data_IF_450241324248
#
_entry.id   IF_450241324248
#
_cell.length_a   1.000
_cell.length_b   1.000
_cell.length_c   1.000
_cell.angle_alpha   90.00
_cell.angle_beta   90.00
_cell.angle_gamma   90.00
#
_symmetry.space_group_name_H-M   'P 1'
#
loop_
_entity.id
_entity.type
_entity.pdbx_description
1 polymer ?
#
# COMPACT_ATOMS: atom_id res chain seq x y z
N UNK A 1 20.20 -25.31 -2.15
CA UNK A 1 21.15 -24.62 -2.58
C UNK A 1 20.80 -24.19 -4.01
N UNK A 2 20.37 -23.00 -4.62
CA UNK A 2 19.78 -22.77 -5.82
C UNK A 2 20.78 -22.23 -6.70
N UNK A 3 20.47 -22.77 -8.03
CA UNK A 3 21.94 -23.13 -8.54
C UNK A 3 22.28 -21.18 -8.83
N UNK A 4 24.19 -21.41 -9.41
CA UNK A 4 24.53 -20.23 -9.77
C UNK A 4 23.78 -19.85 -10.85
N UNK A 5 23.04 -20.48 -11.17
CA UNK A 5 22.38 -20.15 -12.70
C UNK A 5 21.63 -18.98 -12.55
N UNK A 6 20.10 -18.94 -11.63
CA UNK A 6 19.55 -18.70 -10.92
C UNK A 6 20.15 -17.17 -10.17
N UNK A 7 21.00 -17.03 -9.69
CA UNK A 7 21.54 -16.23 -8.80
C UNK A 7 22.17 -14.97 -10.16
N UNK A 8 22.98 -15.47 -11.48
CA UNK A 8 23.29 -15.16 -12.38
C UNK A 8 22.18 -14.30 -13.26
N UNK A 9 20.96 -14.54 -13.08
CA UNK A 9 19.88 -14.28 -14.00
C UNK A 9 19.05 -13.24 -13.32
N UNK A 10 19.12 -13.53 -11.58
CA UNK A 10 18.78 -12.22 -10.69
C UNK A 10 19.77 -11.06 -11.08
N UNK A 11 20.86 -10.76 -11.13
CA UNK A 11 21.78 -10.14 -11.06
C UNK A 11 22.14 -9.52 -12.68
N UNK A 12 21.63 -10.14 -13.52
CA UNK A 12 21.23 -10.13 -14.97
C UNK A 12 20.22 -9.11 -14.97
N UNK A 13 18.65 -9.23 -14.43
CA UNK A 13 17.89 -8.44 -14.23
C UNK A 13 18.20 -7.12 -13.53
N UNK A 14 19.11 -6.87 -12.17
CA UNK A 14 18.92 -6.08 -11.33
C UNK A 14 20.04 -5.18 -12.62
N UNK A 15 20.89 -5.29 -13.07
CA UNK A 15 21.72 -4.46 -14.06
C UNK A 15 20.73 -3.86 -15.07
N UNK A 16 19.60 -4.62 -15.99
CA UNK A 16 18.85 -4.17 -16.73
C UNK A 16 17.57 -3.07 -16.21
N UNK A 17 17.53 -3.17 -14.39
CA UNK A 17 16.69 -2.53 -13.66
C UNK A 17 17.05 -1.17 -13.18
N UNK A 18 18.41 -1.34 -12.98
CA UNK A 18 19.63 -0.60 -12.56
C UNK A 18 19.45 0.56 -13.83
N UNK A 19 19.53 0.45 -15.00
CA UNK A 19 19.30 0.78 -16.56
C UNK A 19 18.36 1.69 -16.32
N UNK A 20 17.15 1.65 -15.99
CA UNK A 20 16.09 2.20 -16.00
C UNK A 20 15.76 3.36 -14.64
N UNK A 21 16.27 2.80 -13.43
CA UNK A 21 16.70 3.62 -12.36
C UNK A 21 16.80 5.29 -12.71
N UNK A 22 18.38 4.74 -13.37
CA UNK A 22 18.89 6.10 -14.14
C UNK A 22 19.07 6.70 -15.19
N UNK A 23 17.84 6.01 -16.40
CA UNK A 23 17.13 6.39 -17.30
C UNK A 23 16.35 7.82 -17.15
N UNK A 24 16.89 8.93 -18.62
CA UNK A 24 16.66 10.23 -18.20
C UNK A 24 14.98 10.39 -18.23
N UNK A 25 14.26 9.44 -18.70
CA UNK A 25 12.91 9.23 -18.43
C UNK A 25 12.24 9.39 -16.96
N UNK A 26 13.18 8.29 -16.01
CA UNK A 26 13.01 8.24 -14.54
C UNK A 26 13.28 9.27 -13.96
N UNK A 27 14.22 10.14 -14.41
CA UNK A 27 14.85 11.44 -13.91
C UNK A 27 14.06 12.49 -14.11
N UNK A 28 12.78 12.46 -15.37
CA UNK A 28 11.93 13.46 -15.44
C UNK A 28 10.78 12.96 -14.70
N UNK A 29 10.68 11.68 -14.45
CA UNK A 29 9.40 11.59 -13.55
C UNK A 29 9.86 11.78 -12.01
N UNK A 30 10.65 11.57 -11.63
CA UNK A 30 11.45 12.13 -10.26
C UNK A 30 11.09 13.71 -10.00
N UNK A 31 11.07 14.11 -11.05
CA UNK A 31 11.35 16.13 -10.68
C UNK A 31 9.61 16.43 -10.86
N UNK A 32 8.53 15.36 -10.83
CA UNK A 32 6.93 15.59 -10.80
C UNK A 32 6.81 15.00 -9.25
N UNK A 33 7.97 14.76 -8.66
CA UNK A 33 7.83 14.46 -7.11
C UNK A 33 8.25 14.73 -6.00
N UNK A 34 7.95 15.23 -4.81
CA UNK A 34 8.70 15.46 -3.91
C UNK A 34 8.80 14.70 -3.14
N UNK A 35 10.30 13.64 -2.50
CA UNK A 35 9.93 12.95 -1.31
C UNK A 35 10.03 13.32 -0.58
N UNK A 36 9.00 12.47 0.03
CA UNK A 36 8.79 12.63 1.43
C UNK A 36 9.12 11.28 2.29
N UNK A 37 9.35 10.45 1.76
CA UNK A 37 10.15 8.91 2.46
C UNK A 37 8.56 7.85 1.82
N UNK A 38 8.61 6.73 2.54
CA UNK A 38 7.75 5.69 2.08
C UNK A 38 6.51 5.92 2.71
N UNK A 39 5.65 5.57 1.40
CA UNK A 39 3.93 5.75 1.53
C UNK A 39 3.15 4.62 0.90
N UNK A 40 3.92 3.85 0.15
CA UNK A 40 3.23 3.06 -0.46
C UNK A 40 3.70 1.55 -0.43
N UNK A 41 2.80 0.54 -0.14
CA UNK A 41 3.40 -0.88 0.07
C UNK A 41 4.16 -1.50 -1.04
N UNK A 42 3.90 -1.01 -2.48
CA UNK A 42 4.98 -1.56 -3.26
C UNK A 42 5.79 -0.66 -3.42
N UNK A 43 6.11 0.56 -2.77
CA UNK A 43 7.12 1.25 -2.84
C UNK A 43 7.62 1.98 -1.33
N UNK A 44 9.02 1.59 -0.96
CA UNK A 44 9.40 2.14 0.42
C UNK A 44 9.80 3.20 0.20
N UNK A 45 10.05 4.26 -0.18
CA UNK A 45 9.87 5.76 -0.72
C UNK A 45 8.65 6.18 -0.93
N UNK A 46 8.03 7.08 0.05
CA UNK A 46 6.91 8.00 -0.71
C UNK A 46 7.09 9.29 -1.77
N UNK A 47 6.78 9.87 -2.42
CA UNK A 47 6.04 10.77 -3.31
C UNK A 47 5.20 11.85 -2.98
N UNK A 48 4.82 12.79 -2.81
CA UNK A 48 3.93 14.15 -2.82
C UNK A 48 4.03 14.53 -4.26
N UNK A 49 2.67 14.82 -5.44
CA UNK A 49 2.95 15.56 -6.17
C UNK A 49 3.55 17.02 -5.82
N UNK A 50 4.51 17.45 -7.23
CA UNK A 50 5.06 18.35 -7.37
C UNK A 50 4.11 18.79 -8.62
N UNK A 51 3.86 20.42 -8.74
CA UNK A 51 3.62 20.60 -10.03
C UNK A 51 4.72 21.37 -11.09
N UNK A 52 5.44 20.72 -11.49
CA UNK A 52 6.46 21.60 -12.86
C UNK A 52 5.64 21.74 -13.43
N UNK A 53 5.58 22.92 -14.08
CA UNK A 53 5.24 23.26 -15.07
C UNK A 53 3.33 23.22 -15.33
N UNK A 54 2.79 22.98 -14.44
CA UNK A 54 1.47 23.06 -14.74
C UNK A 54 1.12 21.08 -14.44
N UNK A 55 1.93 20.82 -14.84
CA UNK A 55 1.57 18.95 -14.87
C UNK A 55 1.72 18.08 -13.60
N UNK A 56 0.52 17.42 -13.65
CA UNK A 56 0.22 17.03 -12.46
C UNK A 56 0.35 15.29 -12.86
N UNK A 57 1.08 14.52 -11.80
CA UNK A 57 1.31 12.69 -12.13
C UNK A 57 0.46 12.43 -12.03
N UNK A 58 0.35 11.32 -13.14
CA UNK A 58 -0.93 10.05 -12.67
C UNK A 58 0.06 8.67 -12.87
N UNK A 59 0.09 7.78 -12.83
CA UNK A 59 0.55 6.43 -12.46
C UNK A 59 -0.49 5.23 -12.44
N UNK A 60 -0.23 3.94 -13.16
CA UNK A 60 -0.63 3.00 -13.55
C UNK A 60 -0.06 1.44 -12.90
N UNK A 61 -1.15 1.12 -11.25
CA UNK A 61 -1.07 0.33 -10.21
C UNK A 61 -1.81 -0.80 -10.66
N UNK A 62 -1.28 -2.34 -11.45
CA UNK A 62 -1.50 -3.04 -11.56
C UNK A 62 -1.37 -3.77 -10.13
N UNK A 63 -2.40 -4.95 -9.45
CA UNK A 63 -2.46 -5.76 -8.55
C UNK A 63 -1.32 -7.08 -9.09
N UNK A 64 -1.46 -7.63 -8.11
CA UNK A 64 -0.27 -8.21 -8.07
C UNK A 64 -0.89 -9.94 -8.87
N UNK A 65 -2.03 -10.20 -9.17
CA UNK A 65 -2.57 -10.90 -9.55
C UNK A 65 -2.68 -11.07 -11.08
N UNK A 66 -2.65 -9.48 -11.51
CA UNK A 66 -2.54 -9.68 -13.08
C UNK A 66 -0.95 -8.97 -13.34
N UNK A 67 -0.08 -8.41 -12.25
CA UNK A 67 1.44 -9.17 -12.47
C UNK A 67 1.87 -10.06 -12.99
N UNK A 68 1.41 -11.25 -11.97
CA UNK A 68 1.86 -12.33 -12.01
C UNK A 68 1.91 -12.84 -13.53
N UNK A 69 0.60 -12.39 -14.45
CA UNK A 69 0.33 -13.15 -15.37
C UNK A 69 1.28 -12.73 -16.79
N UNK A 70 1.40 -11.45 -16.40
CA UNK A 70 2.74 -10.59 -17.00
C UNK A 70 4.23 -11.14 -16.87
N UNK A 71 4.34 -11.93 -15.63
CA UNK A 71 5.81 -12.27 -15.27
C UNK A 71 5.91 -13.44 -15.28
N UNK A 72 6.00 -14.06 -16.64
CA UNK A 72 5.52 -15.87 -16.65
C UNK A 72 4.79 -16.55 -15.56
N UNK A 73 3.87 -16.25 -15.61
CA UNK A 73 2.66 -16.55 -15.04
C UNK A 73 2.94 -17.22 -13.63
N UNK A 74 3.88 -16.20 -12.97
CA UNK A 74 4.22 -16.67 -11.48
C UNK A 74 3.47 -17.02 -10.79
N UNK A 75 3.70 -18.29 -10.10
CA UNK A 75 3.03 -19.15 -8.81
C UNK A 75 3.06 -18.19 -7.49
N UNK A 76 2.33 -17.44 -6.89
CA UNK A 76 2.21 -16.68 -5.91
C UNK A 76 2.78 -17.36 -4.44
N UNK A 77 2.44 -18.52 -4.19
CA UNK A 77 2.94 -19.67 -3.45
C UNK A 77 4.32 -19.60 -3.12
N UNK A 78 5.05 -19.50 -4.93
CA UNK A 78 6.44 -19.66 -4.82
C UNK A 78 7.14 -18.44 -4.41
N UNK A 79 6.61 -17.26 -4.88
CA UNK A 79 6.89 -16.04 -4.51
C UNK A 79 6.53 -15.68 -3.15
N UNK A 80 5.66 -15.80 -2.10
CA UNK A 80 6.19 -15.96 -0.69
C UNK A 80 6.91 -16.89 0.14
N UNK A 81 7.31 -17.74 -0.79
CA UNK A 81 8.02 -19.01 0.02
C UNK A 81 9.45 -18.65 0.00
N UNK A 82 10.20 -18.43 -1.67
CA UNK A 82 11.09 -18.20 -2.09
C UNK A 82 11.81 -16.80 -2.03
N UNK A 83 12.71 -16.83 -1.37
CA UNK A 83 13.02 -15.21 -1.57
C UNK A 83 13.89 -14.69 -2.94
N UNK A 84 14.41 -15.84 -3.98
CA UNK A 84 15.03 -15.74 -5.13
C UNK A 84 14.18 -15.31 -6.48
N UNK A 85 12.82 -16.24 -5.71
CA UNK A 85 11.17 -15.75 -7.14
C UNK A 85 10.92 -14.52 -6.31
N UNK A 86 11.22 -14.42 -5.32
CA UNK A 86 10.66 -13.12 -4.62
C UNK A 86 10.93 -11.90 -5.53
N UNK A 87 12.88 -11.60 -5.48
CA UNK A 87 13.03 -10.74 -6.06
C UNK A 87 13.59 -10.97 -8.08
N UNK A 88 13.09 -11.80 -8.71
CA UNK A 88 12.86 -12.27 -9.87
C UNK A 88 11.60 -11.59 -10.04
N UNK A 89 10.38 -11.55 -9.63
CA UNK A 89 9.16 -11.04 -9.69
C UNK A 89 9.43 -9.63 -9.54
N UNK A 90 9.62 -9.04 -8.48
CA UNK A 90 9.87 -7.64 -8.21
C UNK A 90 10.43 -6.78 -9.75
N UNK A 91 11.49 -7.41 -9.69
CA UNK A 91 12.38 -7.12 -10.79
C UNK A 91 11.62 -7.20 -12.58
N UNK A 92 11.34 -8.17 -12.59
CA UNK A 92 10.73 -8.31 -14.05
C UNK A 92 9.51 -7.34 -14.22
N UNK A 93 8.63 -7.34 -12.99
CA UNK A 93 7.62 -6.35 -13.23
C UNK A 93 7.81 -5.58 -13.18
N UNK A 94 9.23 -4.62 -12.40
CA UNK A 94 9.18 -3.70 -12.63
C UNK A 94 9.77 -3.17 -14.32
N UNK A 95 10.08 -4.06 -14.89
CA UNK A 95 10.77 -3.77 -16.38
C UNK A 95 10.07 -3.95 -17.55
N UNK A 96 8.51 -4.95 -16.84
CA UNK A 96 7.18 -4.81 -17.79
C UNK A 96 6.56 -3.78 -17.73
N UNK A 97 6.70 -2.78 -16.00
CA UNK A 97 5.96 -1.80 -15.99
C UNK A 97 6.41 -0.76 -17.07
N UNK A 98 7.57 -0.11 -17.35
CA UNK A 98 8.78 0.68 -18.01
C UNK A 98 8.85 0.24 -18.89
N UNK A 99 8.18 -0.73 -19.77
CA UNK A 99 8.12 -0.98 -20.81
C UNK A 99 6.30 -0.58 -21.09
N UNK A 100 5.82 -1.50 -20.60
CA UNK A 100 4.36 -1.72 -21.16
C UNK A 100 3.85 -0.12 -21.10
N UNK A 101 4.38 0.85 -20.00
CA UNK A 101 3.11 2.37 -19.87
C UNK A 101 4.50 3.46 -19.66
N UNK A 102 3.79 4.56 -20.07
CA UNK A 102 4.65 5.83 -20.28
C UNK A 102 3.91 6.57 -18.73
N UNK A 103 3.16 6.60 -18.09
CA UNK A 103 3.23 7.12 -17.11
C UNK A 103 4.11 7.88 -15.96
N UNK A 104 4.14 8.29 -14.80
CA UNK A 104 4.78 9.01 -13.83
C UNK A 104 5.22 8.55 -12.89
N UNK A 105 5.21 6.68 -12.87
CA UNK A 105 5.77 5.98 -12.07
C UNK A 105 7.23 6.33 -11.55
N UNK A 106 7.96 6.00 -10.93
CA UNK A 106 8.79 6.25 -10.09
C UNK A 106 9.97 5.01 -9.91
N UNK A 107 11.07 4.54 -10.42
CA UNK A 107 12.18 3.41 -10.06
C UNK A 107 13.14 4.29 -9.18
N UNK A 108 13.44 3.19 -7.79
CA UNK A 108 13.95 3.62 -6.59
C UNK A 108 15.13 2.61 -6.95
N UNK A 109 16.26 2.30 -6.42
CA UNK A 109 17.49 1.95 -6.54
C UNK A 109 16.78 0.66 -5.05
N UNK A 110 15.48 0.42 -4.54
CA UNK A 110 15.50 -0.37 -3.27
C UNK A 110 14.85 -1.51 -4.07
N UNK A 111 15.06 -2.23 -3.26
CA UNK A 111 14.04 -3.68 -3.30
C UNK A 111 13.41 -3.62 -1.93
N UNK A 112 11.96 -4.01 -1.79
CA UNK A 112 11.64 -4.41 -0.17
C UNK A 112 11.19 -5.89 -0.46
N UNK A 113 10.68 -6.28 1.19
CA UNK A 113 9.92 -7.56 1.55
C UNK A 113 9.00 -7.42 1.64
N UNK A 114 7.68 -8.01 0.40
CA UNK A 114 5.96 -8.04 0.80
C UNK A 114 5.36 -9.45 0.94
N UNK A 115 5.14 -9.21 1.78
CA UNK A 115 3.76 -10.74 2.23
C UNK A 115 2.68 -10.59 2.13
N UNK A 116 2.34 -9.39 1.65
CA UNK A 116 0.42 -9.03 1.52
C UNK A 116 0.34 -8.31 2.87
N UNK A 117 -0.71 -7.72 2.69
CA UNK A 117 -1.22 -7.33 4.00
C UNK A 117 -1.67 -7.72 5.20
N UNK A 118 -1.88 -9.05 5.50
CA UNK A 118 -1.92 -10.11 6.65
C UNK A 118 -0.25 -10.57 6.91
N UNK A 119 0.70 -9.88 6.93
CA UNK A 119 2.14 -9.56 7.68
C UNK A 119 1.74 -9.55 8.86
N UNK A 120 1.28 -8.48 9.40
CA UNK A 120 0.92 -7.77 10.58
C UNK A 120 0.15 -8.88 11.47
N UNK A 121 -0.66 -9.06 10.87
CA UNK A 121 -2.19 -10.14 11.52
C UNK A 121 -1.12 -11.24 11.67
N UNK A 122 -0.27 -11.96 10.98
CA UNK A 122 0.47 -13.14 11.79
C UNK A 122 1.34 -13.18 12.79
N UNK A 123 1.81 -11.70 13.31
CA UNK A 123 2.45 -11.19 14.36
C UNK A 123 1.60 -11.79 15.57
N UNK A 124 0.56 -11.63 15.31
CA UNK A 124 -0.74 -11.88 16.51
C UNK A 124 -0.98 -13.57 16.48
N UNK A 125 -0.61 -14.11 15.65
CA UNK A 125 -0.54 -15.63 15.67
C UNK A 125 -2.01 -16.09 14.71
N UNK A 126 -1.86 -15.08 13.71
CA UNK A 126 -3.02 -15.75 12.05
C UNK A 126 -2.33 -16.30 11.28
N UNK A 127 -3.18 -17.62 11.13
CA UNK A 127 -3.19 -18.63 10.61
C UNK A 127 -2.99 -18.19 8.93
N UNK A 128 -1.85 -18.23 8.14
CA UNK A 128 -2.13 -17.65 6.72
C UNK A 128 -2.05 -18.69 5.97
N UNK A 129 -3.49 -18.53 4.51
CA UNK A 129 -3.46 -19.48 3.89
C UNK A 129 -2.98 -18.74 2.18
N UNK A 130 -1.78 -19.42 2.12
CA UNK A 130 -1.28 -18.61 0.71
C UNK A 130 -2.37 -19.34 -0.29
N UNK A 131 -1.94 -18.71 -1.85
CA UNK A 131 -3.20 -18.85 -2.86
C UNK A 131 -2.11 -19.22 -4.26
N UNK A 132 -2.46 -19.83 -4.96
CA UNK A 132 -0.98 -19.62 -6.44
C UNK A 132 -1.29 -18.54 -7.11
N UNK A 133 -3.03 -18.04 -7.66
CA UNK A 133 -2.92 -16.54 -8.15
C UNK A 133 -3.34 -15.36 -7.34
N UNK A 134 -3.58 -15.25 -6.11
CA UNK A 134 -3.85 -13.71 -5.28
C UNK A 134 -2.88 -13.82 -4.32
N UNK A 135 -2.97 -13.02 -3.68
CA UNK A 135 -2.38 -12.74 -2.36
C UNK A 135 -3.10 -14.16 -1.00
N UNK A 136 -2.65 -14.01 -0.21
CA UNK A 136 -2.46 -15.11 1.02
C UNK A 136 -3.64 -14.56 2.02
N UNK A 137 -4.22 -14.90 2.79
CA UNK A 137 -5.25 -14.27 3.11
C UNK A 137 -5.13 -14.95 4.80
N UNK A 138 -6.00 -14.60 6.01
CA UNK A 138 -5.64 -15.15 7.34
C UNK A 138 -6.79 -16.46 7.31
N UNK A 139 -6.75 -17.35 7.89
CA UNK A 139 -7.24 -18.43 7.14
C UNK A 139 -9.02 -17.97 8.42
N UNK A 140 -8.69 -17.89 9.52
CA UNK A 140 -10.32 -17.33 10.49
C UNK A 140 -9.60 -15.99 11.41
N UNK A 141 -10.28 -15.42 12.08
CA UNK A 141 -10.02 -14.62 13.05
C UNK A 141 -9.40 -15.34 14.24
N UNK A 142 -9.18 -15.11 15.42
CA UNK A 142 -7.92 -15.65 16.18
C UNK A 142 -8.34 -16.04 17.69
N UNK A 143 -9.45 -14.83 17.99
CA UNK A 143 -10.24 -13.94 18.90
C UNK A 143 -11.73 -14.77 18.84
N UNK A 144 -12.46 -15.19 19.73
CA UNK A 144 -13.57 -15.86 19.56
C UNK A 144 -14.63 -15.38 20.70
N UNK A 145 -14.39 -14.16 21.69
CA UNK A 145 -14.18 -13.28 22.62
C UNK A 145 -13.19 -11.63 22.79
N UNK A 146 -13.43 -10.71 23.42
CA UNK A 146 -12.45 -9.98 23.98
C UNK A 146 -11.98 -10.07 24.61
N UNK A 147 -12.65 -11.34 25.80
CA UNK A 147 -12.02 -11.71 27.23
C UNK A 147 -10.30 -12.38 26.90
N UNK A 148 -10.51 -13.23 25.66
CA UNK A 148 -9.51 -13.60 25.30
C UNK A 148 -8.19 -12.27 25.20
N UNK A 149 -7.95 -11.26 24.91
CA UNK A 149 -7.15 -10.22 24.82
C UNK A 149 -5.97 -10.36 25.67
N UNK A 150 -6.78 -10.58 27.55
CA UNK A 150 -5.64 -11.01 28.34
C UNK A 150 -4.63 -12.02 28.02
N UNK A 151 -4.82 -13.09 26.99
CA UNK A 151 -4.06 -13.93 26.89
C UNK A 151 -3.25 -13.98 25.77
N UNK A 152 -3.09 -13.07 25.39
CA UNK A 152 -2.26 -12.50 23.69
C UNK A 152 -1.18 -12.17 24.32
N UNK A 153 -0.11 -12.50 23.51
CA UNK A 153 1.51 -12.16 23.68
C UNK A 153 2.12 -11.20 23.15
N UNK A 154 2.66 -10.00 23.23
CA UNK A 154 3.22 -8.55 22.49
C UNK A 154 4.13 -9.94 21.20
N UNK A 155 3.61 -9.24 20.22
CA UNK A 155 4.63 -9.84 18.64
C UNK A 155 6.33 -10.26 19.20
N UNK A 156 6.99 -11.27 19.11
CA UNK A 156 8.51 -11.61 19.27
C UNK A 156 8.68 -11.08 17.68
N UNK A 157 9.92 -10.16 17.79
CA UNK A 157 10.35 -9.69 16.32
C UNK A 157 10.91 -10.62 15.51
N UNK A 158 11.59 -11.81 16.86
CA UNK A 158 12.38 -12.56 15.60
C UNK A 158 11.34 -14.12 15.46
N UNK A 159 10.50 -14.17 15.77
CA UNK A 159 9.97 -15.41 15.91
C UNK A 159 8.66 -15.57 15.56
N UNK A 160 7.34 -14.41 15.99
CA UNK A 160 5.92 -14.32 15.71
C UNK A 160 6.16 -14.61 14.09
N UNK A 161 5.02 -15.29 13.34
CA UNK A 161 4.20 -15.38 12.23
C UNK A 161 5.19 -15.50 11.57
N UNK A 162 5.25 -14.55 10.26
CA UNK A 162 6.03 -14.69 9.10
C UNK A 162 7.32 -14.12 9.44
N UNK A 163 7.82 -13.37 10.51
CA UNK A 163 9.23 -13.30 10.67
C UNK A 163 10.01 -13.76 10.69
N UNK A 164 10.28 -15.04 10.78
CA UNK A 164 12.01 -16.08 10.89
C UNK A 164 11.79 -16.03 9.02
N UNK A 165 10.66 -16.05 8.07
CA UNK A 165 10.68 -15.78 6.56
C UNK A 165 11.28 -14.45 6.35
N UNK A 166 10.63 -13.39 7.07
CA UNK A 166 11.02 -12.12 6.51
C UNK A 166 12.64 -11.80 6.91
N UNK A 167 13.08 -12.68 8.07
CA UNK A 167 14.55 -12.48 8.32
C UNK A 167 15.96 -13.46 7.17
N UNK A 168 14.75 -14.19 6.64
CA UNK A 168 15.66 -15.00 5.66
C UNK A 168 15.50 -14.48 4.41
N UNK A 169 14.19 -14.14 4.24
CA UNK A 169 14.52 -13.27 2.48
C UNK A 169 15.31 -11.69 2.68
N UNK A 170 15.40 -11.38 3.75
CA UNK A 170 16.21 -10.30 4.17
C UNK A 170 17.52 -10.68 4.02
N UNK A 171 18.10 -11.45 4.90
CA UNK A 171 19.38 -12.24 4.32
C UNK A 171 19.86 -12.69 3.09
N UNK A 172 18.81 -13.38 2.46
CA UNK A 172 19.53 -13.85 1.41
C UNK A 172 19.28 -12.65 0.37
N UNK A 173 18.22 -11.83 0.12
CA UNK A 173 17.93 -10.85 -0.69
C UNK A 173 19.00 -9.66 -0.57
N UNK A 174 19.77 -9.49 0.62
CA UNK A 174 21.21 -8.50 0.55
C UNK A 174 22.52 -9.13 -0.22
N UNK A 175 22.42 -10.53 0.31
CA UNK A 175 23.58 -11.21 -0.38
C UNK A 175 23.44 -11.68 -1.73
N UNK A 176 22.18 -11.46 -2.67
CA UNK A 176 21.99 -11.59 -3.70
C UNK A 176 22.55 -10.37 -4.37
N UNK A 177 21.53 -9.12 -3.73
CA UNK A 177 21.60 -7.71 -4.28
C UNK A 177 23.35 -7.02 -4.58
N UNK A 178 23.67 -7.72 -3.12
CA UNK A 178 25.62 -7.60 -3.39
C UNK A 178 25.89 -5.95 -3.43
N UNK A 179 25.20 -5.28 -2.64
CA UNK A 179 24.89 -3.71 -3.01
C UNK A 179 24.85 -2.67 -3.97
N UNK A 180 24.20 -3.62 -4.71
CA UNK A 180 23.62 -2.98 -6.06
C UNK A 180 22.06 -2.46 -5.84
N UNK A 181 21.65 -2.96 -5.19
CA UNK A 181 20.00 -2.65 -4.37
C UNK A 181 20.12 -2.79 -3.23
N UNK A 182 19.25 -1.80 -2.46
CA UNK A 182 19.21 -1.79 -1.03
C UNK A 182 17.88 -2.66 -0.83
N UNK A 183 18.12 -3.80 -0.08
CA UNK A 183 17.13 -4.27 0.37
C UNK A 183 16.61 -3.69 1.26
N UNK A 184 14.90 -3.86 1.69
CA UNK A 184 14.11 -2.63 2.59
C UNK A 184 13.62 -4.00 3.42
N UNK A 185 13.74 -3.71 4.91
CA UNK A 185 13.27 -5.02 5.99
C UNK A 185 11.54 -3.96 5.62
N UNK A 186 10.88 -4.49 6.29
CA UNK A 186 9.32 -4.27 6.54
C UNK A 186 9.32 -2.77 7.16
N UNK A 187 8.11 -2.35 7.42
CA UNK A 187 7.10 -1.65 8.12
C UNK A 187 5.95 -1.89 8.70
N UNK A 188 5.32 -1.81 10.07
CA UNK A 188 4.02 -1.87 10.07
C UNK A 188 3.52 -0.81 9.23
N UNK A 189 1.87 -1.29 8.47
CA UNK A 189 1.41 -0.04 8.28
C UNK A 189 -0.71 0.12 8.15
N UNK A 190 -0.81 -0.80 9.05
CA UNK A 190 -2.06 -1.26 9.05
C UNK A 190 -2.60 -0.77 10.02
N UNK A 191 -3.76 0.27 10.09
CA UNK A 191 -4.20 0.78 11.09
C UNK A 191 -5.03 -0.23 12.39
N UNK A 192 -4.82 0.33 13.60
CA UNK A 192 -4.96 -0.67 14.79
C UNK A 192 -6.22 -0.90 14.64
N UNK A 193 -7.30 -0.31 14.08
CA UNK A 193 -9.12 -1.10 14.30
C UNK A 193 -9.05 -1.95 13.14
N UNK A 194 -8.04 -1.90 11.81
CA UNK A 194 -8.09 -2.59 11.00
C UNK A 194 -7.63 -4.22 11.40
N UNK A 195 -6.43 -4.32 11.87
CA UNK A 195 -6.40 -5.06 13.24
C UNK A 195 -6.66 -5.87 14.13
N UNK A 196 -7.75 -4.90 14.74
CA UNK A 196 -8.99 -5.60 15.80
C UNK A 196 -9.93 -6.18 14.65
N UNK A 197 -10.09 -5.69 13.59
CA UNK A 197 -11.53 -6.40 13.09
C UNK A 197 -11.10 -8.12 12.24
N UNK A 198 -9.86 -7.70 11.95
CA UNK A 198 -9.50 -8.97 11.84
C UNK A 198 -8.81 -10.19 12.68
N UNK A 199 -8.40 -9.65 13.84
CA UNK A 199 -8.20 -10.66 14.69
C UNK A 199 -9.39 -11.18 15.42
N UNK A 200 -10.59 -10.43 15.43
CA UNK A 200 -12.01 -10.49 16.11
C UNK A 200 -12.81 -10.77 15.44
N UNK A 201 -12.76 -10.29 14.23
CA UNK A 201 -13.52 -11.17 12.92
C UNK A 201 -14.50 -9.22 13.08
N UNK A 202 -14.68 -9.24 11.57
CA UNK A 202 -15.81 -8.22 11.15
C UNK A 202 -17.20 -7.83 11.59
N UNK A 203 -18.01 -8.92 12.10
CA UNK A 203 -19.31 -8.97 12.73
C UNK A 203 -19.00 -8.52 13.85
N UNK A 204 -18.38 -9.47 14.43
CA UNK A 204 -18.30 -9.57 16.09
C UNK A 204 -17.65 -8.19 16.70
N UNK A 205 -16.62 -7.97 16.08
CA UNK A 205 -15.79 -6.54 16.21
C UNK A 205 -17.09 -5.70 15.84
N UNK A 206 -17.80 -5.53 15.16
CA UNK A 206 -18.74 -4.09 15.20
C UNK A 206 -20.04 -4.32 16.10
N UNK A 207 -20.19 -5.27 16.44
CA UNK A 207 -21.01 -5.82 17.34
C UNK A 207 -20.59 -5.08 18.84
N UNK A 208 -19.35 -5.81 19.18
CA UNK A 208 -18.51 -5.16 20.42
C UNK A 208 -17.79 -3.81 20.32
N UNK A 209 -17.67 -3.15 19.64
CA UNK A 209 -18.10 -1.82 19.49
C UNK A 209 -19.16 -0.64 20.47
N UNK A 210 -20.19 -1.81 19.84
CA UNK A 210 -21.83 -1.05 20.53
C UNK A 210 -21.99 -1.51 21.64
N UNK A 211 -21.52 -2.65 22.30
CA UNK A 211 -22.34 -3.49 23.26
C UNK A 211 -20.61 -4.01 24.34
N UNK A 212 -19.47 -3.77 23.90
CA UNK A 212 -18.42 -3.93 24.85
C UNK A 212 -17.55 -3.23 24.41
N UNK A 213 -17.48 -1.52 24.54
CA UNK A 213 -16.60 -0.58 24.17
C UNK A 213 -15.06 -0.73 24.93
N UNK A 214 -15.40 -0.87 26.15
CA UNK A 214 -14.08 -1.06 27.11
C UNK A 214 -13.00 -2.60 26.33
N UNK A 215 -13.83 -3.27 26.43
CA UNK A 215 -13.38 -4.48 25.24
C UNK A 215 -12.52 -4.48 24.29
N UNK A 216 -13.10 -3.56 23.30
CA UNK A 216 -12.75 -2.75 21.89
C UNK A 216 -11.36 -2.15 22.42
N UNK A 217 -11.26 -1.51 23.60
CA UNK A 217 -10.46 -0.59 23.61
C UNK A 217 -9.45 -0.86 24.06
N UNK A 218 -9.41 -1.95 24.81
CA UNK A 218 -8.33 -2.99 25.81
C UNK A 218 -7.46 -3.52 24.33
N UNK A 219 -7.99 -4.14 23.44
CA UNK A 219 -7.55 -4.74 22.23
C UNK A 219 -6.58 -3.92 21.27
N UNK A 220 -7.33 -2.48 20.87
CA UNK A 220 -6.89 -1.75 20.78
C UNK A 220 -5.62 -0.82 21.30
N UNK A 221 -5.41 -0.81 22.63
CA UNK A 221 -4.45 -0.50 23.17
C UNK A 221 -3.13 -1.69 23.26
N UNK A 222 -3.66 -3.14 23.48
CA UNK A 222 -2.76 -4.32 22.80
C UNK A 222 -1.85 -4.22 21.60
N UNK A 223 -3.04 -3.44 20.99
CA UNK A 223 -2.34 -3.96 19.39
C UNK A 223 -1.27 -2.84 19.05
N UNK A 224 -1.95 -1.47 19.38
CA UNK A 224 -0.51 -0.16 19.67
C UNK A 224 0.76 -0.88 20.09
N UNK A 225 0.37 -0.86 21.60
CA UNK A 225 1.72 -1.05 22.33
C UNK A 225 2.52 -1.85 21.75
N UNK A 226 2.23 -3.27 21.21
CA UNK A 226 2.82 -3.97 20.54
C UNK A 226 3.53 -3.69 18.79
N UNK A 227 2.68 -2.82 18.14
CA UNK A 227 3.00 -1.80 17.25
C UNK A 227 4.57 -0.77 17.67
N UNK A 228 4.35 -0.59 18.16
CA UNK A 228 5.20 0.48 19.22
C UNK A 228 6.78 0.04 19.48
N UNK A 229 6.31 -1.49 20.23
CA UNK A 229 7.67 -2.13 20.43
C UNK A 229 8.32 -3.02 19.87
N UNK A 230 7.72 -3.33 18.69
CA UNK A 230 8.01 -3.96 17.20
C UNK A 230 8.54 -3.22 16.30
N UNK A 231 8.14 -1.57 16.25
CA UNK A 231 9.11 -0.95 15.57
C UNK A 231 10.71 -0.32 16.17
N UNK A 232 9.92 -0.42 17.63
CA UNK A 232 11.62 -0.09 18.19
C UNK A 232 12.51 -1.22 18.13
N UNK A 233 12.37 -2.42 18.01
CA UNK A 233 13.30 -3.91 17.76
C UNK A 233 13.62 -3.75 15.85
N UNK A 234 12.69 -3.38 15.50
CA UNK A 234 13.18 -2.87 13.62
C UNK A 234 14.29 -1.70 14.02
N UNK A 235 14.31 -0.39 14.38
CA UNK A 235 14.72 0.23 14.24
C UNK A 235 16.31 -0.47 15.26
N UNK A 236 16.28 -1.02 16.09
CA UNK A 236 17.45 -1.95 16.73
C UNK A 236 18.69 -2.75 15.72
N UNK A 237 17.16 -3.21 14.65
CA UNK A 237 17.59 -4.61 14.38
C UNK A 237 18.08 -3.70 12.61
N UNK A 238 17.91 -2.92 12.44
CA UNK A 238 17.87 -2.39 10.46
C UNK A 238 19.06 -0.81 11.07
N UNK A 239 18.79 -0.38 12.07
CA UNK A 239 19.93 0.97 12.42
C UNK A 239 19.27 1.93 11.74
N UNK A 240 17.82 1.68 10.96
CA UNK A 240 17.38 2.99 10.27
C UNK A 240 16.05 3.21 11.50
N UNK A 241 15.96 4.49 12.22
CA UNK A 241 14.84 5.56 12.41
C UNK A 241 13.50 5.11 11.36
N UNK A 242 12.39 4.88 12.27
CA UNK A 242 11.38 4.61 11.59
C UNK A 242 10.58 6.16 10.88
N UNK A 243 10.29 5.70 10.14
CA UNK A 243 9.33 6.38 9.02
C UNK A 243 8.28 7.38 9.83
N UNK A 244 7.89 7.91 9.14
CA UNK A 244 6.74 8.65 9.30
C UNK A 244 5.57 7.76 9.49
N UNK A 245 4.42 7.77 10.18
CA UNK A 245 3.24 6.51 10.26
C UNK A 245 2.91 6.69 8.72
N UNK A 246 2.50 4.85 8.60
CA UNK A 246 1.31 4.62 7.05
C UNK A 246 0.29 4.11 7.96
N UNK A 247 -1.36 4.81 7.55
CA UNK A 247 -2.63 3.94 8.18
C UNK A 247 -2.77 3.45 7.36
N UNK A 248 -2.97 1.77 6.90
CA UNK A 248 -4.01 1.33 5.96
C UNK A 248 -5.08 0.78 6.39
N UNK A 249 -6.20 1.77 6.32
CA UNK A 249 -7.73 0.98 7.15
C UNK A 249 -8.35 0.96 5.89
N UNK A 250 -8.40 0.22 5.46
CA UNK A 250 -9.46 -0.51 4.26
C UNK A 250 -10.84 -0.99 5.09
N UNK A 251 -11.00 -1.02 6.39
CA UNK A 251 -12.46 -1.48 7.34
C UNK A 251 -12.93 -0.12 7.90
N UNK A 252 -12.32 1.06 7.88
CA UNK A 252 -12.88 2.39 7.93
C UNK A 252 -13.63 2.85 6.72
N UNK A 253 -14.39 2.57 6.70
CA UNK A 253 -15.82 3.12 5.96
C UNK A 253 -17.29 3.72 5.78
N UNK A 254 -17.88 4.59 5.49
CA UNK A 254 -19.08 4.90 5.40
C UNK A 254 -19.65 3.91 4.66
N UNK A 255 -21.30 3.44 5.36
CA UNK A 255 -21.85 3.56 7.07
C UNK A 255 -21.49 2.36 7.72
N UNK A 256 -20.55 1.27 7.27
CA UNK A 256 -19.78 0.67 8.08
C UNK A 256 -19.91 1.28 9.44
N UNK A 257 -19.00 2.40 9.62
CA UNK A 257 -18.20 3.26 10.85
C UNK A 257 -19.40 4.76 10.78
N UNK A 258 -19.71 4.77 12.02
CA UNK A 258 -19.95 6.34 11.93
C UNK A 258 -18.96 7.21 12.07
N UNK A 259 -19.37 8.68 11.92
CA UNK A 259 -18.26 9.37 12.19
C UNK A 259 -17.98 9.35 13.98
N UNK A 260 -18.79 9.46 14.99
CA UNK A 260 -19.07 9.33 15.96
C UNK A 260 -18.09 7.85 16.58
N UNK A 261 -17.95 6.89 16.12
CA UNK A 261 -17.01 5.92 16.62
C UNK A 261 -15.83 6.28 15.93
N UNK A 262 -15.59 6.76 14.34
CA UNK A 262 -14.01 6.95 14.23
C UNK A 262 -13.68 7.99 15.36
N UNK A 263 -14.25 9.08 15.44
CA UNK A 263 -14.03 10.05 16.48
C UNK A 263 -13.08 9.30 17.61
N UNK A 264 -14.21 8.59 18.46
CA UNK A 264 -13.92 8.33 19.74
C UNK A 264 -13.34 6.96 19.94
N UNK A 265 -13.14 6.19 19.34
CA UNK A 265 -12.38 4.92 19.33
C UNK A 265 -11.58 4.52 18.43
N UNK A 266 -11.21 5.67 17.01
CA UNK A 266 -10.40 4.81 16.29
C UNK A 266 -9.03 6.10 16.50
N UNK A 267 -9.62 7.00 15.97
CA UNK A 267 -9.00 8.65 16.49
C UNK A 267 -7.64 8.31 17.08
N UNK A 268 -8.61 8.38 18.23
CA UNK A 268 -7.32 8.33 19.43
C UNK A 268 -6.16 7.65 19.15
N UNK A 269 -6.12 6.72 18.72
CA UNK A 269 -5.14 5.62 18.85
C UNK A 269 -4.18 6.49 17.41
N UNK A 270 -4.63 6.53 16.27
CA UNK A 270 -3.98 6.80 15.13
C UNK A 270 -3.12 8.20 15.19
N UNK A 271 -3.70 9.20 16.29
CA UNK A 271 -3.03 10.41 16.59
C UNK A 271 -2.08 10.36 17.30
N UNK A 272 -2.09 9.22 18.23
CA UNK A 272 -0.95 8.49 19.51
C UNK A 272 0.07 8.46 18.72
N UNK A 273 0.05 7.12 17.84
CA UNK A 273 0.76 6.60 16.98
C UNK A 273 1.40 7.80 15.99
N UNK A 274 0.78 8.20 15.49
CA UNK A 274 1.41 9.54 14.96
C UNK A 274 2.07 10.52 15.45
N UNK A 275 1.97 10.98 16.48
CA UNK A 275 2.82 11.77 17.22
C UNK A 275 4.20 11.01 17.72
N UNK A 276 4.06 9.74 17.84
CA UNK A 276 5.04 9.43 17.78
C UNK A 276 6.21 9.45 17.21
N UNK A 277 5.52 8.77 15.83
CA UNK A 277 6.15 8.59 14.48
C UNK A 277 6.61 9.91 13.82
N UNK A 278 5.58 11.10 14.68
CA UNK A 278 6.20 12.70 14.04
C UNK A 278 5.64 13.10 13.16
N UNK A 279 4.41 12.08 12.61
CA UNK A 279 3.58 12.44 11.80
C UNK A 279 2.70 11.33 10.88
N UNK A 280 1.73 11.49 9.90
CA UNK A 280 1.13 10.96 9.03
C UNK A 280 1.85 10.68 7.90
N UNK A 281 2.60 9.94 6.74
CA UNK A 281 2.74 10.01 5.52
C UNK A 281 1.65 9.92 4.39
N UNK A 282 0.99 8.65 4.85
CA UNK A 282 -0.19 8.14 3.74
C UNK A 282 -1.43 7.58 4.63
N UNK A 283 -2.27 7.97 4.72
CA UNK A 283 -3.52 7.85 5.23
C UNK A 283 -4.35 7.36 4.26
N UNK A 284 -4.88 5.64 4.27
CA UNK A 284 -5.49 4.71 3.11
C UNK A 284 -6.91 4.46 3.85
N UNK A 285 -7.76 4.43 2.76
CA UNK A 285 -8.81 3.11 2.71
C UNK A 285 -9.43 3.26 1.15
N UNK A 286 -9.23 2.18 0.78
CA UNK A 286 -10.39 2.08 -0.26
C UNK A 286 -12.03 2.41 -0.31
N UNK A 287 -12.64 2.14 0.67
CA UNK A 287 -13.76 2.60 1.31
C UNK A 287 -14.12 4.35 0.78
N UNK A 288 -15.78 4.42 1.49
CA UNK A 288 -16.20 6.21 1.48
C UNK A 288 -15.66 6.50 2.42
N UNK A 289 -14.62 7.43 2.28
CA UNK A 289 -14.23 8.07 3.81
C UNK A 289 -14.78 9.83 3.92
N UNK A 290 -15.77 10.01 2.89
CA UNK A 290 -15.84 11.54 2.71
C UNK A 290 -16.71 12.14 4.70
N UNK A 291 -17.40 11.35 4.83
CA UNK A 291 -17.97 11.77 6.36
C UNK A 291 -16.40 12.10 7.69
N UNK A 292 -15.35 11.29 6.99
CA UNK A 292 -14.19 11.43 8.51
C UNK A 292 -12.88 12.60 7.80
N UNK A 293 -13.13 12.65 6.64
CA UNK A 293 -11.93 13.68 6.52
C UNK A 293 -11.91 14.92 7.22
N UNK A 294 -12.83 15.90 7.74
CA UNK A 294 -12.43 16.75 8.97
C UNK A 294 -11.70 16.30 9.86
N UNK A 295 -11.86 14.97 10.51
CA UNK A 295 -11.06 14.54 11.56
C UNK A 295 -9.66 13.88 11.19
N UNK A 296 -10.03 12.95 9.77
CA UNK A 296 -8.13 12.73 9.33
C UNK A 296 -7.52 13.78 9.34
N UNK A 297 -8.12 15.19 8.55
CA UNK A 297 -7.17 16.36 8.06
C UNK A 297 -6.46 16.78 9.91
N UNK A 298 -6.96 16.70 10.87
CA UNK A 298 -6.46 16.98 12.37
C UNK A 298 -5.45 16.11 12.81
N UNK A 299 -4.73 14.70 12.23
CA UNK A 299 -3.26 14.02 11.84
C UNK A 299 -2.55 14.68 12.04
N UNK A 300 -1.05 14.74 12.86
CA UNK A 300 -0.17 15.36 13.35
C UNK A 300 0.56 15.13 11.64
N UNK A 301 0.75 15.93 10.82
CA UNK A 301 1.81 16.24 9.94
C UNK A 301 1.70 15.18 8.71
N UNK A 302 -0.01 14.90 8.15
CA UNK A 302 -0.67 14.57 7.25
C UNK A 302 -0.21 14.89 5.68
N UNK A 303 0.57 14.14 5.34
CA UNK A 303 1.20 14.29 4.09
C UNK A 303 0.10 14.15 2.75
N UNK A 304 0.26 13.19 2.62
CA UNK A 304 -0.68 12.70 1.70
C UNK A 304 -2.00 11.34 2.48
N UNK A 305 -3.19 11.42 1.39
CA UNK A 305 -4.53 11.50 2.04
C UNK A 305 -5.48 10.16 0.73
N UNK A 306 -5.23 8.84 0.82
CA UNK A 306 -5.83 8.56 -0.51
C UNK A 306 -7.85 8.64 -0.69
N UNK A 307 -7.77 8.74 -1.93
CA UNK A 307 -8.88 9.42 -1.80
C UNK A 307 -9.57 8.07 -2.59
N UNK A 308 -10.07 7.09 -2.64
CA UNK A 308 -10.95 6.20 -3.53
C UNK A 308 -11.83 6.08 -3.90
N UNK A 309 -12.31 5.52 -5.04
CA UNK A 309 -13.35 5.84 -5.94
C UNK A 309 -15.16 6.10 -5.63
N UNK A 310 -14.57 5.67 -4.23
CA UNK A 310 -16.35 5.82 -3.27
C UNK A 310 -16.27 7.05 -2.78
N UNK A 311 -15.29 7.79 -2.17
CA UNK A 311 -14.99 9.19 -1.58
C UNK A 311 -15.20 10.43 -2.51
N UNK A 312 -15.85 11.29 -2.07
CA UNK A 312 -15.78 12.69 -2.83
C UNK A 312 -14.24 13.26 -2.87
N UNK A 313 -14.06 13.63 -3.74
CA UNK A 313 -12.75 13.96 -4.03
C UNK A 313 -12.84 15.54 -4.05
N UNK A 314 -13.89 15.98 -4.41
CA UNK A 314 -14.40 17.64 -4.72
C UNK A 314 -14.33 18.17 -3.22
N UNK A 315 -14.98 16.71 -1.83
CA UNK A 315 -15.05 17.28 -0.53
C UNK A 315 -13.18 17.65 0.16
N UNK A 316 -12.94 16.39 -0.52
CA UNK A 316 -11.20 15.75 0.08
C UNK A 316 -10.56 17.20 -0.21
N UNK A 317 -10.70 17.96 -1.47
CA UNK A 317 -9.45 18.77 -2.01
C UNK A 317 -10.23 20.31 -1.01
N UNK A 318 -11.56 20.28 -1.01
CA UNK A 318 -11.49 21.63 -0.06
C UNK A 318 -11.64 21.58 1.63
N UNK A 319 -11.34 20.06 2.38
CA UNK A 319 -10.44 20.19 3.07
C UNK A 319 -9.42 20.18 3.17
N UNK A 320 -8.49 19.86 2.56
CA UNK A 320 -6.68 19.80 2.52
C UNK A 320 -5.81 20.55 1.92
N UNK A 321 -6.72 20.83 0.92
CA UNK A 321 -6.48 22.57 0.07
C UNK A 321 -4.81 22.00 -0.16
N UNK A 322 -4.07 22.68 -0.27
CA UNK A 322 -2.67 22.58 -0.74
C UNK A 322 -1.77 21.95 0.56
N UNK A 323 -2.46 21.77 2.08
CA UNK A 323 -1.78 21.39 3.06
C UNK A 323 -1.28 19.67 3.31
N UNK A 324 -2.26 19.00 2.34
CA UNK A 324 -1.95 17.30 2.49
C UNK A 324 -2.45 17.33 0.42
N UNK A 325 -1.36 16.68 0.25
CA UNK A 325 -1.64 15.94 -1.42
C UNK A 325 -2.49 14.70 -1.30
N UNK A 326 -3.41 14.72 -2.33
CA UNK A 326 -4.20 13.51 -2.82
C UNK A 326 -4.04 13.00 -3.49
N UNK A 327 -3.81 11.12 -3.39
CA UNK A 327 -3.90 10.27 -4.05
C UNK A 327 -5.51 9.74 -4.88
N UNK A 328 -5.67 10.46 -5.92
CA UNK A 328 -7.05 10.19 -6.28
C UNK A 328 -6.74 9.10 -6.80
N UNK A 329 -7.68 7.68 -6.37
CA UNK A 329 -7.54 6.18 -7.51
C UNK A 329 -8.92 5.99 -7.95
N UNK A 330 -9.02 5.83 -9.57
CA UNK A 330 -9.95 5.79 -9.92
C UNK A 330 -10.82 4.14 -10.15
N UNK A 331 -11.93 3.33 -9.85
CA UNK A 331 -12.18 2.57 -9.93
C UNK A 331 -12.16 1.63 -11.36
N UNK A 332 -11.45 0.75 -10.76
CA UNK A 332 -10.62 -0.13 -11.86
C UNK A 332 -11.60 -0.50 -12.68
N UNK A 333 -12.64 -0.86 -12.40
CA UNK A 333 -13.84 -1.62 -13.64
C UNK A 333 -14.80 -0.48 -14.28
N UNK A 334 -15.00 0.55 -13.55
CA UNK A 334 -15.52 1.30 -14.06
C UNK A 334 -15.20 2.48 -14.55
N UNK A 335 -14.34 2.94 -13.86
CA UNK A 335 -13.56 4.40 -14.51
C UNK A 335 -12.41 3.56 -15.88
N UNK A 336 -12.52 2.25 -16.11
CA UNK A 336 -11.03 2.24 -16.79
C UNK A 336 -11.28 1.09 -17.55
N UNK A 337 -11.58 0.08 -17.40
CA UNK A 337 -11.82 -1.45 -18.29
C UNK A 337 -13.07 -1.60 -18.89
N UNK A 338 -14.08 -1.01 -18.06
CA UNK A 338 -15.75 -1.04 -19.06
C UNK A 338 -15.92 0.46 -19.68
N UNK A 339 -15.18 1.51 -18.98
CA UNK A 339 -15.11 2.75 -19.77
C UNK A 339 -15.17 2.86 -20.92
N UNK A 340 -16.05 3.92 -21.72
CA UNK A 340 -15.69 4.19 -23.51
C UNK A 340 -14.52 5.72 -23.27
N UNK A 341 -14.02 5.98 -24.12
CA UNK A 341 -13.24 6.93 -24.58
C UNK A 341 -13.89 8.23 -23.73
N UNK A 342 -15.40 8.27 -24.00
CA UNK A 342 -15.81 9.64 -23.68
C UNK A 342 -15.84 9.95 -22.34
N UNK A 343 -16.62 8.34 -21.56
CA UNK A 343 -16.23 8.47 -19.97
C UNK A 343 -14.80 8.47 -19.44
N UNK A 344 -13.80 7.83 -20.02
CA UNK A 344 -12.84 8.24 -19.24
C UNK A 344 -12.21 9.70 -19.58
N UNK A 345 -12.54 10.69 -20.35
CA UNK A 345 -12.18 11.69 -20.39
C UNK A 345 -13.17 12.76 -19.41
N UNK A 346 -14.05 12.56 -19.24
CA UNK A 346 -15.42 13.46 -18.39
C UNK A 346 -14.86 12.78 -16.99
N UNK A 347 -14.72 11.70 -17.06
CA UNK A 347 -14.13 11.59 -15.26
C UNK A 347 -12.83 12.36 -15.13
N UNK A 348 -11.78 12.42 -16.00
CA UNK A 348 -10.69 13.49 -15.65
C UNK A 348 -10.70 14.91 -15.88
N UNK A 349 -11.57 14.96 -16.45
CA UNK A 349 -12.20 16.63 -16.70
C UNK A 349 -12.94 16.93 -15.41
N UNK A 350 -13.71 16.14 -14.91
CA UNK A 350 -14.66 16.38 -13.53
C UNK A 350 -13.64 16.26 -12.39
N UNK A 351 -12.70 15.69 -12.42
CA UNK A 351 -11.37 15.20 -11.46
C UNK A 351 -10.68 17.11 -11.30
N UNK A 352 -9.84 17.40 -12.58
CA UNK A 352 -9.65 19.06 -12.62
C UNK A 352 -10.57 20.03 -12.20
N UNK A 353 -12.21 19.57 -12.65
CA UNK A 353 -12.96 21.11 -12.18
C UNK A 353 -13.20 21.22 -10.97
N UNK A 354 -13.24 20.17 -10.48
CA UNK A 354 -13.87 20.02 -8.91
C UNK A 354 -11.80 20.17 -7.77
N UNK A 355 -11.63 19.87 -8.25
CA UNK A 355 -9.97 19.96 -7.56
C UNK A 355 -9.08 21.03 -7.59
N UNK A 356 -9.80 22.47 -7.47
CA UNK A 356 -8.54 23.48 -8.01
C UNK A 356 -7.89 24.26 -7.23
N UNK A 357 -7.13 23.02 -6.21
CA UNK A 357 -6.14 23.17 -4.96
C UNK A 357 -4.88 22.63 -6.19
N UNK A 358 -5.21 21.37 -7.04
CA UNK A 358 -4.29 20.74 -7.89
C UNK A 358 -3.00 20.56 -6.98
N UNK A 359 -3.04 19.56 -5.91
CA UNK A 359 -2.09 19.27 -4.95
C UNK A 359 -2.70 17.53 -5.10
N UNK A 360 -2.30 16.82 -6.01
CA UNK A 360 -3.12 15.52 -6.70
C UNK A 360 -2.23 14.84 -7.46
N UNK A 361 -2.48 13.42 -7.30
CA UNK A 361 -2.02 12.76 -8.70
C UNK A 361 -3.48 11.52 -8.13
N UNK A 362 -3.12 11.11 -9.98
CA UNK A 362 -4.49 10.09 -10.35
C UNK A 362 -3.45 8.93 -10.61
N UNK A 363 -4.42 7.94 -10.10
CA UNK A 363 -3.93 6.38 -10.45
C UNK A 363 -5.27 5.88 -10.89
N UNK A 364 -5.03 4.73 -12.03
CA UNK A 364 -5.76 3.82 -11.96
C UNK A 364 -4.82 2.69 -11.45
N UNK A 365 -5.77 2.28 -10.34
CA UNK A 365 -5.40 1.36 -9.39
C UNK A 365 -5.82 0.08 -9.07
N UNK A 366 -5.10 -0.82 -8.50
CA UNK A 366 -6.06 -2.20 -8.54
C UNK A 366 -6.52 -2.64 -9.33
N UNK A 367 -5.43 -2.69 -10.43
CA UNK A 367 -6.04 -3.29 -11.87
C UNK A 367 -6.44 -4.42 -12.18
N UNK A 368 -6.94 -5.54 -11.12
CA UNK A 368 -7.24 -7.03 -11.69
C UNK A 368 -7.27 -7.76 -12.55
N UNK A 369 -7.74 -8.82 -12.96
CA UNK A 369 -7.47 -9.94 -14.24
C UNK A 369 -9.07 -9.33 -13.87
N UNK A 370 -9.88 -8.83 -15.22
CA UNK A 370 -11.40 -9.16 -15.58
C UNK A 370 -11.58 -10.20 -16.71
N UNK A 371 -12.29 -11.34 -16.10
CA UNK A 371 -12.56 -12.74 -17.28
C UNK A 371 -11.05 -13.01 -18.22
N UNK A 372 -11.05 -13.35 -19.11
CA UNK A 372 -9.73 -14.45 -20.05
C UNK A 372 -9.32 -13.84 -20.78
N UNK A 373 -9.90 -12.32 -21.36
CA UNK A 373 -9.67 -11.69 -22.37
C UNK A 373 -8.39 -10.68 -21.88
N UNK A 374 -6.83 -11.27 -21.05
CA UNK A 374 -6.03 -10.00 -20.94
C UNK A 374 -5.68 -8.83 -21.71
N UNK A 375 -5.47 -9.39 -23.36
CA UNK A 375 -5.60 -8.69 -24.34
C UNK A 375 -6.28 -7.12 -24.09
N UNK A 376 -7.37 -7.38 -24.28
CA UNK A 376 -8.26 -6.54 -24.36
C UNK A 376 -8.39 -5.78 -23.38
N UNK A 377 -8.29 -6.06 -21.89
CA UNK A 377 -8.11 -5.49 -20.91
C UNK A 377 -6.69 -4.04 -20.88
N UNK A 378 -5.33 -4.87 -21.37
CA UNK A 378 -4.36 -4.25 -21.30
C UNK A 378 -4.52 -3.31 -22.56
N UNK A 379 -5.04 -3.68 -23.49
CA UNK A 379 -5.68 -2.29 -24.58
C UNK A 379 -6.05 -1.70 -23.91
N UNK A 380 -7.16 -1.66 -22.86
CA UNK A 380 -8.18 -0.52 -22.48
C UNK A 380 -7.25 0.35 -21.10
N UNK A 381 -6.32 -0.26 -20.74
CA UNK A 381 -5.82 0.30 -19.83
C UNK A 381 -4.62 1.30 -20.55
N UNK A 382 -4.08 0.93 -21.73
CA UNK A 382 -3.56 1.63 -22.85
C UNK A 382 -3.96 2.50 -23.19
N UNK A 383 -5.35 2.88 -23.46
CA UNK A 383 -5.81 3.42 -23.72
C UNK A 383 -6.36 4.67 -23.14
N UNK A 384 -6.62 3.77 -21.60
CA UNK A 384 -6.79 5.69 -20.81
C UNK A 384 -5.41 6.16 -20.43
N UNK A 385 -4.10 5.57 -20.29
CA UNK A 385 -2.68 6.06 -20.28
C UNK A 385 -2.84 7.21 -21.10
N UNK A 386 -3.23 6.86 -22.61
CA UNK A 386 -3.10 8.02 -23.94
C UNK A 386 -3.88 9.04 -23.39
N UNK A 387 -5.05 9.11 -22.83
CA UNK A 387 -6.30 9.81 -22.38
C UNK A 387 -5.55 10.72 -21.07
N UNK A 388 -5.19 10.15 -19.77
CA UNK A 388 -4.69 10.43 -19.12
C UNK A 388 -3.19 11.59 -19.62
N UNK A 389 -2.20 11.03 -20.22
CA UNK A 389 -1.68 11.77 -20.96
C UNK A 389 -1.73 12.76 -21.47
N UNK A 390 -2.56 13.33 -21.92
CA UNK A 390 -3.03 14.35 -22.33
C UNK A 390 -3.98 15.43 -21.79
N UNK A 391 -4.20 15.20 -20.47
CA UNK A 391 -4.49 16.21 -19.33
C UNK A 391 -3.59 16.28 -18.79
N UNK A 392 -2.65 15.29 -18.09
CA UNK A 392 -1.46 15.62 -17.02
C UNK A 392 -0.01 15.16 -17.87
N UNK A 393 0.04 15.37 -19.02
CA UNK A 393 1.86 14.73 -19.26
C UNK A 393 2.07 16.40 -19.62
#
# INVERSE_FOLDING_TARGET
MKTNRQINRIRGLMDKYLEIVHSDRNKQNLKMWKEVGSWNRDKPRGFVPLKPNGHLPYVIELDISLWRKLTNDTNLVEYYSDPYTHMEFQLQRSLNHHQLYKDNFVFTDELYIWFGVITELSLFGSEVVWQEHKEGWIKEPILSSLEQVEKLTPPDFYKSGLMPKIHEFYQVMNEVADGKLKVLFPELARGPFCMAVHLRGISDLFCDVLVNPEGVHKLMRFIVDSEIEWTKERTRFTGEEPTRLKLFNDEIDCPSIGPQIYNDLIFPYEEELAKISGGVRYWHSCGNISAFLPKINKLPNLEVCHVGPWTSYEEADAIFGSKTALEICLHPVNDIVMADTGQMRSKLEDIINKCPHENYSVRADALMPQGDDLESQLSKIKEWEEIAREYFG
#
